data_IF_820296191925
#
_entry.id   IF_820296191925
#
_cell.length_a   1.000
_cell.length_b   1.000
_cell.length_c   1.000
_cell.angle_alpha   90.00
_cell.angle_beta   90.00
_cell.angle_gamma   90.00
#
_symmetry.space_group_name_H-M   'P 1'
#
loop_
_entity.id
_entity.type
_entity.pdbx_description
1 polymer ?
#
# COMPACT_ATOMS: atom_id res chain seq x y z
N UNK A 1 31.10 -13.66 -27.02
CA UNK A 1 30.34 -13.05 -26.30
C UNK A 1 28.73 -13.60 -25.78
N UNK A 2 28.61 -14.12 -25.12
CA UNK A 2 26.76 -14.70 -24.43
C UNK A 2 26.73 -13.29 -23.72
N UNK A 3 26.07 -12.27 -23.74
CA UNK A 3 25.65 -11.54 -23.36
C UNK A 3 24.68 -12.58 -22.23
N UNK A 4 25.26 -12.52 -21.10
CA UNK A 4 24.27 -12.88 -19.90
C UNK A 4 23.27 -12.50 -19.56
N UNK A 5 21.99 -12.22 -19.79
CA UNK A 5 20.96 -11.14 -19.37
C UNK A 5 20.91 -11.43 -18.03
N UNK A 6 21.02 -12.43 -17.06
CA UNK A 6 20.95 -12.45 -15.79
C UNK A 6 21.79 -11.90 -15.09
N UNK A 7 22.87 -11.04 -15.59
CA UNK A 7 23.92 -10.51 -15.07
C UNK A 7 23.82 -9.10 -14.89
N UNK A 8 22.95 -8.42 -15.73
CA UNK A 8 21.89 -6.91 -15.93
C UNK A 8 20.87 -7.12 -15.00
N UNK A 9 19.99 -8.39 -15.02
CA UNK A 9 19.52 -8.27 -14.06
C UNK A 9 19.66 -7.90 -12.57
N UNK A 10 20.78 -9.04 -12.19
CA UNK A 10 21.34 -8.84 -10.82
C UNK A 10 21.72 -7.77 -10.36
N UNK A 11 22.67 -6.95 -11.25
CA UNK A 11 23.02 -5.60 -11.36
C UNK A 11 21.64 -4.55 -11.22
N UNK A 12 20.71 -4.80 -11.45
CA UNK A 12 19.74 -3.71 -11.61
C UNK A 12 18.86 -4.17 -9.99
N UNK A 13 18.89 -5.12 -9.73
CA UNK A 13 18.22 -5.72 -8.49
C UNK A 13 19.17 -4.73 -7.25
N UNK A 14 20.61 -5.43 -7.24
CA UNK A 14 21.45 -4.78 -6.30
C UNK A 14 21.66 -3.68 -6.07
N UNK A 15 21.65 -2.49 -6.94
CA UNK A 15 21.21 -0.72 -7.22
C UNK A 15 20.00 -0.33 -6.78
N UNK A 16 18.63 -1.34 -6.93
CA UNK A 16 17.08 -0.59 -6.35
C UNK A 16 17.71 -0.85 -4.84
N UNK A 17 17.91 -2.16 -4.44
CA UNK A 17 18.20 -2.57 -2.73
C UNK A 17 19.19 -1.45 -2.16
N UNK A 18 20.53 -0.56 -2.66
CA UNK A 18 21.38 -0.44 -2.15
C UNK A 18 20.21 1.00 -2.15
N UNK A 19 19.60 1.65 -3.12
CA UNK A 19 18.56 2.80 -2.72
C UNK A 19 17.68 3.01 -2.26
N UNK A 20 17.11 1.49 -1.98
CA UNK A 20 16.40 1.56 -0.58
C UNK A 20 16.65 1.06 0.68
N UNK A 21 18.14 1.28 0.96
CA UNK A 21 18.83 1.33 2.24
C UNK A 21 19.26 2.02 2.50
N UNK A 22 19.37 2.98 1.85
CA UNK A 22 19.71 4.81 2.02
C UNK A 22 18.50 5.33 2.59
N UNK A 23 17.26 5.20 2.24
CA UNK A 23 15.92 5.52 2.32
C UNK A 23 15.40 5.12 4.01
N UNK A 24 15.03 6.28 4.78
CA UNK A 24 14.53 5.67 5.88
C UNK A 24 13.16 5.02 5.67
N UNK A 25 13.30 4.13 6.64
CA UNK A 25 12.26 2.48 6.86
C UNK A 25 11.19 3.49 6.85
N UNK A 26 11.25 4.40 8.00
CA UNK A 26 9.87 5.17 8.21
C UNK A 26 8.79 6.23 6.49
N UNK A 27 9.77 6.42 6.11
CA UNK A 27 9.37 7.00 4.49
C UNK A 27 8.99 6.05 3.78
N UNK A 28 9.16 4.53 3.40
CA UNK A 28 9.13 3.30 2.79
C UNK A 28 7.68 2.81 3.37
N UNK A 29 7.62 2.90 4.66
CA UNK A 29 6.45 1.79 5.31
C UNK A 29 5.46 3.14 5.08
N UNK A 30 5.50 4.40 5.21
CA UNK A 30 4.05 5.63 4.81
C UNK A 30 3.91 5.33 3.56
N UNK A 31 5.25 5.22 2.03
CA UNK A 31 4.69 5.01 1.07
C UNK A 31 4.03 3.96 1.00
N UNK A 32 4.24 2.63 1.58
CA UNK A 32 3.64 1.46 1.60
C UNK A 32 2.48 1.59 2.29
N UNK A 33 2.02 2.50 3.42
CA UNK A 33 0.27 3.07 3.97
C UNK A 33 -0.39 3.42 2.23
N UNK A 34 0.32 4.86 1.74
CA UNK A 34 -0.51 5.47 0.55
C UNK A 34 -0.59 3.89 -0.47
N UNK A 35 0.12 3.41 -1.06
CA UNK A 35 0.04 2.05 -1.66
C UNK A 35 -0.98 1.04 -1.72
N UNK A 36 -1.18 1.22 0.03
CA UNK A 36 -2.15 -0.29 0.16
C UNK A 36 -3.69 0.82 -0.43
N UNK A 37 -3.96 2.03 0.50
CA UNK A 37 -4.65 3.28 0.42
C UNK A 37 -5.31 2.83 -0.91
N UNK A 38 -4.83 3.37 -1.85
CA UNK A 38 -4.73 3.68 -3.31
C UNK A 38 -5.32 2.28 -4.03
N UNK A 39 -4.27 1.20 -3.90
CA UNK A 39 -5.03 -0.27 -4.22
C UNK A 39 -6.48 -0.78 -3.38
N UNK A 40 -6.52 -0.39 -2.38
CA UNK A 40 -8.15 -0.66 -1.94
C UNK A 40 -8.96 0.35 -2.84
N UNK A 41 -8.59 1.84 -3.22
CA UNK A 41 -9.54 2.59 -4.23
C UNK A 41 -9.37 2.10 -5.42
N UNK A 42 -8.50 1.30 -6.11
CA UNK A 42 -8.51 1.24 -7.52
C UNK A 42 -9.50 -0.32 -7.55
N UNK A 43 -9.56 -1.13 -6.85
CA UNK A 43 -10.68 -2.16 -6.50
C UNK A 43 -11.63 -2.18 -6.12
N UNK A 44 -11.76 -0.68 -5.56
CA UNK A 44 -13.14 -0.35 -5.15
C UNK A 44 -13.83 0.58 -5.85
N UNK A 45 -13.16 1.21 -6.89
CA UNK A 45 -13.21 1.82 -8.53
C UNK A 45 -13.68 0.91 -9.38
N UNK A 46 -13.49 -0.46 -10.21
CA UNK A 46 -13.61 -1.19 -10.58
C UNK A 46 -14.91 -1.33 -11.34
N UNK A 47 -15.46 -1.96 -12.16
CA UNK A 47 -16.70 -2.06 -12.81
C UNK A 47 -16.88 -3.81 -13.20
N UNK A 48 -16.78 -4.77 -12.75
CA UNK A 48 -17.61 -4.52 -11.13
C UNK A 48 -16.51 -4.34 -10.55
N UNK A 49 -17.04 -3.65 -8.89
CA UNK A 49 -16.16 -3.64 -7.67
C UNK A 49 -15.81 -4.72 -7.76
N UNK A 50 -13.82 -4.88 -6.96
CA UNK A 50 -13.64 -6.38 -6.72
C UNK A 50 -13.32 -5.69 -5.59
N UNK A 51 -14.67 -6.32 -4.06
CA UNK A 51 -15.06 -6.29 -2.65
C UNK A 51 -13.31 -7.03 -2.27
N UNK A 52 -13.25 -8.30 -2.91
CA UNK A 52 -12.34 -8.91 -1.63
C UNK A 52 -10.97 -8.52 -1.85
N UNK A 53 -10.66 -8.21 -2.97
CA UNK A 53 -9.08 -7.17 -2.81
C UNK A 53 -9.02 -6.28 -2.64
N UNK A 54 -10.25 -5.42 -2.41
CA UNK A 54 -10.16 -3.82 -1.29
C UNK A 54 -10.45 -3.70 -0.08
N UNK A 55 -11.15 -5.28 0.31
CA UNK A 55 -10.95 -5.53 2.08
C UNK A 55 -9.59 -5.92 1.97
N UNK A 56 -8.84 -6.96 1.34
CA UNK A 56 -7.24 -7.38 1.88
C UNK A 56 -6.25 -6.46 1.79
N UNK A 57 -6.64 -4.96 0.81
CA UNK A 57 -5.70 -4.06 0.75
C UNK A 57 -6.32 -3.22 2.24
N UNK A 58 -7.60 -3.00 2.39
CA UNK A 58 -8.51 -2.37 4.05
C UNK A 58 -7.65 -3.18 5.05
N UNK A 59 -7.42 -4.04 5.16
CA UNK A 59 -7.21 -5.12 6.24
C UNK A 59 -5.72 -4.72 6.44
N UNK A 60 -4.72 -4.78 5.67
CA UNK A 60 -3.11 -4.39 5.19
C UNK A 60 -3.13 -3.34 5.78
N UNK A 61 -3.65 -2.15 5.51
CA UNK A 61 -3.66 -0.92 5.72
C UNK A 61 -3.89 -0.78 7.47
N UNK A 62 -4.81 -0.99 7.86
CA UNK A 62 -5.26 -1.22 8.85
C UNK A 62 -4.29 -1.98 10.19
N UNK A 63 -3.59 -3.03 9.69
CA UNK A 63 -2.63 -3.79 10.38
C UNK A 63 -1.50 -2.47 10.56
N UNK A 64 -0.93 -1.76 9.57
CA UNK A 64 0.22 -1.40 9.76
C UNK A 64 -0.28 -0.15 10.28
N UNK A 65 -1.12 0.92 10.03
CA UNK A 65 -1.58 2.41 11.08
C UNK A 65 -1.71 1.86 12.09
N UNK A 66 -2.84 0.99 12.28
CA UNK A 66 -3.32 0.55 14.44
C UNK A 66 -2.12 0.05 14.96
N UNK A 67 -1.55 -0.49 14.31
CA UNK A 67 0.11 -1.50 15.04
C UNK A 67 1.59 -0.38 15.09
N UNK A 68 1.52 0.82 14.39
CA UNK A 68 2.77 1.14 14.55
C UNK A 68 2.14 2.49 15.69
N UNK A 69 0.85 2.63 15.16
CA UNK A 69 1.11 4.34 15.88
C UNK A 69 1.67 5.50 15.39
N UNK A 70 2.10 6.03 16.26
CA UNK A 70 3.34 7.25 16.39
C UNK A 70 4.16 7.02 15.62
N UNK A 71 4.88 5.96 15.64
CA UNK A 71 5.75 5.30 15.32
C UNK A 71 5.83 5.75 13.24
N UNK A 72 4.46 5.72 13.06
CA UNK A 72 4.21 6.36 11.58
C UNK A 72 5.00 7.95 11.53
N UNK A 73 5.27 8.71 12.68
CA UNK A 73 5.11 9.91 12.48
C UNK A 73 4.52 10.53 12.62
N UNK A 74 4.68 12.11 11.58
CA UNK A 74 3.48 13.22 12.27
C UNK A 74 1.83 13.02 10.78
N UNK A 75 2.37 12.08 10.21
CA UNK A 75 1.27 11.76 9.43
C UNK A 75 0.24 10.97 9.54
N UNK A 76 0.58 10.07 11.21
CA UNK A 76 -0.09 9.20 11.01
C UNK A 76 -1.62 9.40 11.66
N UNK A 77 -2.20 10.50 11.96
CA UNK A 77 -3.41 10.92 11.83
C UNK A 77 -4.23 10.92 10.42
N UNK A 78 -3.06 11.84 9.96
CA UNK A 78 -3.52 11.87 8.33
C UNK A 78 -4.17 10.20 7.82
N UNK A 79 -3.11 9.39 7.96
CA UNK A 79 -3.46 7.34 7.70
C UNK A 79 -4.93 7.21 7.91
N UNK A 80 -5.24 7.42 9.27
CA UNK A 80 -5.96 7.39 10.05
C UNK A 80 -7.23 7.57 9.73
N UNK A 81 -7.70 8.89 9.53
CA UNK A 81 -8.73 9.40 8.32
C UNK A 81 -8.82 9.07 7.47
N UNK A 82 -7.50 8.84 6.89
CA UNK A 82 -7.68 8.26 5.15
C UNK A 82 -7.90 6.64 5.30
N UNK A 83 -7.76 5.88 6.07
CA UNK A 83 -8.43 4.59 6.78
C UNK A 83 -9.75 4.44 6.80
N UNK A 84 -10.06 5.38 7.54
CA UNK A 84 -11.44 5.83 8.32
C UNK A 84 -12.57 6.02 6.71
N UNK A 85 -11.90 6.94 6.01
CA UNK A 85 -12.77 7.39 4.76
C UNK A 85 -12.79 5.85 3.71
N UNK A 86 -11.92 5.27 4.11
CA UNK A 86 -12.00 3.71 2.65
C UNK A 86 -12.67 2.96 3.20
N UNK A 87 -13.07 2.68 4.23
CA UNK A 87 -13.90 1.48 5.11
C UNK A 87 -15.08 2.39 4.90
N UNK A 88 -15.61 3.04 5.48
CA UNK A 88 -16.65 3.46 4.98
C UNK A 88 -17.41 3.79 3.46
N UNK A 89 -16.40 3.95 2.02
CA UNK A 89 -16.55 3.91 0.95
C UNK A 89 -17.12 2.22 0.95
N UNK A 90 -16.13 1.70 0.89
CA UNK A 90 -16.34 0.19 1.08
C UNK A 90 -17.86 -0.67 1.55
N UNK A 91 -17.87 0.17 2.34
CA UNK A 91 -19.47 -0.07 3.47
C UNK A 91 -20.52 0.46 2.25
N UNK A 92 -20.55 1.42 1.95
CA UNK A 92 -21.43 2.05 0.96
C UNK A 92 -21.52 1.51 -0.31
N UNK A 93 -20.54 1.12 -0.70
CA UNK A 93 -20.77 0.43 -2.04
C UNK A 93 -21.15 -0.73 -2.09
N UNK A 94 -20.60 -2.48 -0.69
CA UNK A 94 -21.26 -3.18 -0.48
C UNK A 94 -22.44 -3.32 -0.48
N UNK A 95 -22.83 -2.22 0.28
CA UNK A 95 -24.47 -2.10 0.46
C UNK A 95 -25.24 -1.94 -0.72
N UNK A 96 -24.92 -1.05 -1.51
CA UNK A 96 -25.64 -0.74 -3.09
C UNK A 96 -25.54 -1.60 -4.19
N UNK A 97 -24.70 -2.75 -3.67
CA UNK A 97 -24.43 -4.09 -4.56
C UNK A 97 -24.43 -5.24 -3.59
N UNK A 98 -25.50 -5.21 -2.47
CA UNK A 98 -25.77 -6.62 -2.31
C UNK A 98 -27.03 -6.97 -2.48
#
# INVERSE_FOLDING_TARGET
MSDNPTSDQDKAMAEARARLAETPAKVVVANHVIGLYELAAIHLGANPPRFEDARLAIDALAAIVDSLGSRLGEEHETFKDALANIRLVYVKLTTENS
#
